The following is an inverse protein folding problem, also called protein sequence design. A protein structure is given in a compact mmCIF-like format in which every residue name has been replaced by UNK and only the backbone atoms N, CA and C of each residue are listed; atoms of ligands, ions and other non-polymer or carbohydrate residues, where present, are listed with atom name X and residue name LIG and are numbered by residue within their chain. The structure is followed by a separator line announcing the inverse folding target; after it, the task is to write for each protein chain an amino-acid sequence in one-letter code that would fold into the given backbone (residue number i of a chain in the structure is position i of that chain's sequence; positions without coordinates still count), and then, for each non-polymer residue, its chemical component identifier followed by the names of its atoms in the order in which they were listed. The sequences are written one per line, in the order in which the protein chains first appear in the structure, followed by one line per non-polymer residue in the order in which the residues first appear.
data_IF_075997682227
#
_entry.id   IF_075997682227
#
_cell.length_a   1.000
_cell.length_b   1.000
_cell.length_c   1.000
_cell.angle_alpha   90.00
_cell.angle_beta   90.00
_cell.angle_gamma   90.00
#
_symmetry.space_group_name_H-M   'P 1'
#
loop_
_entity.id
_entity.type
_entity.pdbx_description
1 polymer ?
#
# COMPACT_ATOMS: atom_id res chain seq x y z
N UNK A 1 -19.18 7.94 14.08
CA UNK A 1 -19.62 6.99 12.78
C UNK A 1 -18.64 5.74 12.52
N UNK A 2 -18.86 4.57 13.00
CA UNK A 2 -17.91 3.88 12.70
C UNK A 2 -18.17 3.31 11.03
N UNK A 3 -16.64 3.20 10.74
CA UNK A 3 -17.01 2.76 9.06
C UNK A 3 -16.89 1.50 9.25
N UNK A 4 -18.10 0.70 8.47
CA UNK A 4 -18.94 -0.69 8.40
C UNK A 4 -17.63 -1.36 7.35
N UNK A 5 -17.78 -2.93 7.76
CA UNK A 5 -17.86 -3.67 6.61
C UNK A 5 -18.34 -3.75 4.94
N UNK A 6 -19.20 -2.81 5.30
CA UNK A 6 -20.26 -2.34 4.09
C UNK A 6 -19.78 -0.93 3.57
N UNK A 7 -19.44 -0.54 4.35
CA UNK A 7 -18.60 1.13 3.75
C UNK A 7 -17.71 0.65 3.27
N UNK A 8 -16.50 -0.33 3.78
CA UNK A 8 -15.24 -0.78 2.90
C UNK A 8 -15.60 -1.35 1.29
N UNK A 9 -16.62 -2.32 1.19
CA UNK A 9 -17.01 -2.67 -0.05
C UNK A 9 -17.57 -2.06 -1.09
N UNK A 10 -18.38 -0.69 -0.57
CA UNK A 10 -18.82 0.47 -1.31
C UNK A 10 -17.56 1.19 -1.97
N UNK A 11 -16.83 1.24 -0.99
CA UNK A 11 -15.24 2.26 -1.16
C UNK A 11 -14.73 1.43 -2.63
N UNK A 12 -14.18 -0.15 -2.22
CA UNK A 12 -13.36 -0.94 -3.22
C UNK A 12 -14.89 -0.90 -4.72
N UNK A 13 -15.69 -1.40 -4.81
CA UNK A 13 -16.75 -1.24 -6.22
C UNK A 13 -16.89 0.49 -6.69
N UNK A 14 -16.17 1.62 -5.71
CA UNK A 14 -16.47 2.68 -6.44
C UNK A 14 -15.07 3.31 -6.75
N UNK A 15 -14.34 2.33 -6.56
CA UNK A 15 -12.54 2.62 -6.93
C UNK A 15 -12.18 1.87 -8.02
N UNK A 16 -12.95 0.54 -7.99
CA UNK A 16 -13.00 -0.03 -9.30
C UNK A 16 -13.54 0.07 -10.35
N UNK A 17 -14.68 1.12 -10.42
CA UNK A 17 -15.17 2.14 -11.44
C UNK A 17 -14.04 3.18 -11.61
N UNK A 18 -12.99 3.59 -11.00
CA UNK A 18 -12.81 4.75 -11.05
C UNK A 18 -11.58 4.73 -12.14
N UNK A 19 -11.20 5.08 -13.37
CA UNK A 19 -10.29 5.34 -14.40
C UNK A 19 -8.96 5.97 -14.21
N UNK A 20 -9.32 6.62 -13.00
CA UNK A 20 -7.79 7.28 -12.59
C UNK A 20 -6.78 6.82 -11.79
N UNK A 21 -5.88 6.70 -11.43
CA UNK A 21 -5.09 6.18 -10.60
C UNK A 21 -5.09 6.47 -9.06
N UNK A 22 -5.28 5.71 -8.38
CA UNK A 22 -5.74 5.48 -6.59
C UNK A 22 -4.79 4.80 -6.04
N UNK A 23 -4.41 5.31 -4.59
CA UNK A 23 -3.57 4.46 -3.88
C UNK A 23 -4.35 4.35 -2.54
N UNK A 24 -4.61 3.71 -1.68
CA UNK A 24 -5.32 3.63 -0.53
C UNK A 24 -4.56 3.26 0.57
N UNK A 25 -4.49 3.98 1.30
CA UNK A 25 -3.41 2.99 2.78
C UNK A 25 -4.52 2.09 3.71
N UNK A 26 -4.31 1.24 4.11
CA UNK A 26 -5.25 0.40 5.18
C UNK A 26 -4.21 -0.27 6.13
N UNK A 27 -4.93 -0.59 7.36
CA UNK A 27 -4.30 -1.24 8.41
C UNK A 27 -4.36 -2.56 7.60
N UNK A 28 -2.89 -3.50 8.27
CA UNK A 28 -2.67 -4.70 7.46
C UNK A 28 -3.85 -5.57 8.51
N UNK A 29 -4.95 -6.33 7.87
CA UNK A 29 -5.99 -7.03 8.81
C UNK A 29 -6.37 -8.02 7.32
N UNK A 30 -6.87 -9.36 7.70
CA UNK A 30 -7.42 -10.12 6.75
C UNK A 30 -8.53 -9.51 6.03
N UNK A 31 -9.30 -9.04 6.53
CA UNK A 31 -10.28 -8.53 5.46
C UNK A 31 -9.91 -7.91 4.79
N UNK A 32 -9.46 -6.79 4.52
CA UNK A 32 -8.80 -6.18 3.88
C UNK A 32 -7.56 -6.21 2.85
N UNK A 33 -7.58 -7.56 3.36
CA UNK A 33 -6.47 -8.50 2.21
C UNK A 33 -6.97 -9.17 0.83
N UNK A 34 -8.18 -9.83 2.10
CA UNK A 34 -9.43 -10.33 0.82
C UNK A 34 -10.16 -9.77 0.14
N UNK A 35 -10.38 -8.28 0.75
CA UNK A 35 -11.54 -7.38 0.08
C UNK A 35 -10.77 -6.54 -1.52
N UNK A 36 -9.24 -6.65 -1.13
CA UNK A 36 -9.07 -6.29 -2.22
C UNK A 36 -7.45 -7.59 -2.94
N UNK A 37 -7.74 -8.24 -2.64
CA UNK A 37 -7.03 -9.24 -3.49
C UNK A 37 -7.19 -9.12 -4.37
N UNK A 38 -7.98 -8.69 -5.99
CA UNK A 38 -8.00 -8.59 -7.05
C UNK A 38 -7.09 -7.11 -7.66
N UNK A 39 -6.73 -6.55 -6.45
CA UNK A 39 -5.74 -5.17 -6.80
C UNK A 39 -4.68 -5.37 -6.23
N UNK A 40 -3.59 -4.65 -6.78
CA UNK A 40 -2.34 -4.30 -6.24
C UNK A 40 -2.12 -4.13 -5.07
N UNK A 41 -1.76 -5.03 -3.71
CA UNK A 41 -1.31 -4.96 -2.51
C UNK A 41 -0.29 -4.49 -2.41
N UNK A 42 0.64 -4.20 -1.73
CA UNK A 42 1.83 -3.99 -0.95
C UNK A 42 2.09 -3.69 0.47
N UNK A 43 2.27 -4.70 1.38
CA UNK A 43 2.64 -4.83 2.52
C UNK A 43 3.66 -3.79 2.53
N UNK A 44 3.75 -2.52 3.94
CA UNK A 44 4.83 -2.04 4.24
C UNK A 44 4.48 -2.07 5.15
N UNK A 45 6.12 -1.97 6.39
CA UNK A 45 6.03 -1.75 7.69
C UNK A 45 6.49 -0.43 8.05
N UNK A 46 6.34 0.39 8.65
CA UNK A 46 6.71 1.54 8.78
C UNK A 46 6.86 1.69 10.58
N UNK A 47 8.16 2.61 10.60
CA UNK A 47 8.29 2.86 12.17
C UNK A 47 7.71 3.69 12.74
N UNK A 48 6.68 3.89 13.20
CA UNK A 48 5.66 5.06 13.50
C UNK A 48 6.41 5.99 14.29
N UNK A 49 6.91 7.18 14.10
CA UNK A 49 6.91 8.49 14.45
C UNK A 49 6.08 9.25 15.20
N UNK A 50 4.39 9.22 15.52
CA UNK A 50 3.59 9.24 16.21
C UNK A 50 3.60 8.58 17.58
N UNK A 51 3.88 7.15 17.28
CA UNK A 51 3.69 6.36 18.60
C UNK A 51 5.19 6.36 19.35
N UNK A 52 6.28 6.75 19.37
CA UNK A 52 7.06 6.71 20.13
C UNK A 52 7.08 8.07 21.54
N UNK A 53 5.94 8.81 21.12
CA UNK A 53 4.95 9.40 22.82
C UNK A 53 4.20 8.36 23.39
N UNK A 54 3.91 7.29 23.06
CA UNK A 54 3.17 6.64 24.01
C UNK A 54 2.69 4.93 24.10
N UNK A 55 3.19 4.78 23.08
CA UNK A 55 4.31 3.06 23.09
C UNK A 55 5.12 2.30 22.53
N UNK A 56 6.16 2.40 23.13
CA UNK A 56 7.65 1.44 22.38
C UNK A 56 6.97 0.50 22.10
N UNK A 57 7.71 0.48 20.59
CA UNK A 57 7.82 -0.88 19.79
C UNK A 57 6.37 -1.78 18.91
N UNK A 58 5.16 -0.80 18.96
CA UNK A 58 4.60 -1.48 17.57
C UNK A 58 5.05 -0.88 16.36
N UNK A 59 5.24 -1.65 15.54
CA UNK A 59 5.07 -2.14 14.47
C UNK A 59 3.75 -2.19 13.67
N UNK A 60 3.74 -1.18 13.23
CA UNK A 60 1.76 -1.14 12.59
C UNK A 60 3.04 -1.36 11.10
N UNK A 61 2.06 -2.93 10.84
CA UNK A 61 2.05 -3.56 9.72
C UNK A 61 0.78 -2.76 8.70
N UNK A 62 0.66 -1.32 7.64
CA UNK A 62 -0.02 -1.26 6.74
C UNK A 62 0.03 -1.80 5.47
N UNK A 63 -0.84 -1.66 4.80
CA UNK A 63 -0.88 -2.33 3.32
C UNK A 63 -1.62 -0.98 2.28
N UNK A 64 -0.33 -1.14 1.02
CA UNK A 64 -0.95 -0.08 0.71
C UNK A 64 -1.48 -0.73 -0.98
N UNK A 65 -2.93 0.11 -1.04
CA UNK A 65 -3.82 -0.91 -2.21
C UNK A 65 -3.61 -0.29 -3.30
N UNK A 66 -3.58 -0.37 -4.82
CA UNK A 66 -3.71 0.68 -5.86
C UNK A 66 -4.12 -0.55 -7.00
N UNK A 67 -4.52 0.59 -7.97
CA UNK A 67 -5.09 -0.34 -9.43
C UNK A 67 -4.36 -0.11 -10.27
N UNK A 68 -2.69 0.24 -10.15
CA UNK A 68 -1.45 0.88 -10.71
C UNK A 68 -0.27 -0.17 -10.17
N UNK A 69 0.47 -1.13 -10.97
CA UNK A 69 1.78 -1.86 -10.29
C UNK A 69 2.28 -0.24 -9.65
N UNK A 70 2.89 -0.17 -7.96
CA UNK A 70 3.60 0.56 -7.60
C UNK A 70 4.77 -0.15 -7.59
N UNK A 71 5.29 -1.01 -8.06
CA UNK A 71 6.67 -1.40 -8.76
C UNK A 71 7.36 -0.91 -9.95
N UNK A 72 5.89 -0.12 -10.97
CA UNK A 72 6.50 0.16 -12.32
C UNK A 72 8.23 1.53 -11.68
N UNK A 73 7.65 2.37 -11.22
CA UNK A 73 8.59 3.22 -10.80
C UNK A 73 9.91 2.59 -10.27
N UNK A 74 9.78 1.66 -9.88
CA UNK A 74 10.77 0.75 -9.22
C UNK A 74 11.74 0.02 -10.23
N UNK A 75 10.70 -0.21 -11.32
CA UNK A 75 11.56 -0.89 -12.88
C UNK A 75 11.82 0.06 -13.72
N UNK A 76 10.74 1.35 -14.13
CA UNK A 76 11.82 2.27 -14.32
C UNK A 76 12.82 3.62 -13.78
N UNK A 77 13.42 3.13 -12.86
CA UNK A 77 14.27 3.89 -12.13
C UNK A 77 15.95 3.22 -12.87
N UNK A 78 16.48 4.43 -13.63
CA UNK A 78 17.34 4.11 -14.23
C UNK A 78 18.75 3.55 -13.34
N UNK A 79 18.93 2.20 -13.95
CA UNK A 79 20.27 2.29 -12.78
C UNK A 79 21.40 2.75 -13.34
N UNK A 80 22.21 2.97 -12.37
CA UNK A 80 23.45 4.21 -12.58
C UNK A 80 24.12 2.98 -12.93
N UNK A 81 24.07 2.95 -14.39
CA UNK A 81 25.76 2.33 -14.96
C UNK A 81 26.75 2.67 -14.39
N UNK A 82 27.51 1.54 -13.39
CA UNK A 82 29.06 1.75 -13.10
C UNK A 82 30.04 1.62 -14.34
N UNK A 83 30.85 3.18 -14.96
CA UNK A 83 31.85 2.80 -15.76
C UNK A 83 33.09 1.90 -15.24
N UNK A 84 33.42 1.43 -14.12
CA UNK A 84 33.77 0.27 -13.76
C UNK A 84 33.78 -1.22 -13.98
N UNK A 85 32.32 -1.57 -14.70
CA UNK A 85 32.02 -3.34 -14.28
C UNK A 85 32.51 -3.56 -15.79
N UNK A 86 33.02 -2.90 -16.60
CA UNK A 86 33.21 -2.88 -17.71
C UNK A 86 34.99 -3.75 -18.11
N UNK A 87 35.40 -4.77 -17.44
CA UNK A 87 36.24 -5.32 -17.69
C UNK A 87 35.75 -6.54 -18.89
#
# INVERSE_FOLDING_TARGET
MEFKKEDHVRLRDTLAGCQGKWLVSYNDCEFIRELYQDFSIKAVSRINNLAQRYENGSEYAEVLISNYDTGERSRDMPSQINLLDAD
#
